data_IF_708872344883
#
_entry.id   IF_708872344883
#
_cell.length_a   1.000
_cell.length_b   1.000
_cell.length_c   1.000
_cell.angle_alpha   90.00
_cell.angle_beta   90.00
_cell.angle_gamma   90.00
#
_symmetry.space_group_name_H-M   'P 1'
#
loop_
_entity.id
_entity.type
_entity.pdbx_description
1 polymer ?
#
# COMPACT_ATOMS: atom_id res chain seq x y z
N UNK A 1 0.96 -32.80 6.71
CA UNK A 1 0.50 -31.35 7.43
C UNK A 1 -0.66 -31.60 6.52
N UNK A 2 -1.54 -30.72 8.06
CA UNK A 2 -3.18 -30.39 6.81
C UNK A 2 -3.04 -28.89 6.00
N UNK A 3 -3.40 -29.24 5.46
CA UNK A 3 -3.83 -27.52 4.60
C UNK A 3 -4.85 -27.00 5.65
N UNK A 4 -4.41 -25.35 6.69
CA UNK A 4 -5.12 -24.83 6.85
C UNK A 4 -5.87 -24.20 5.63
N UNK A 5 -6.93 -24.07 5.74
CA UNK A 5 -7.91 -22.86 4.31
C UNK A 5 -9.46 -23.03 5.17
N UNK A 6 -9.56 -21.66 4.56
CA UNK A 6 -10.87 -20.99 4.95
C UNK A 6 -11.98 -22.23 4.04
N UNK A 7 -13.12 -22.55 5.30
CA UNK A 7 -14.17 -23.12 4.85
C UNK A 7 -15.11 -22.29 4.13
N UNK A 8 -15.48 -22.46 2.63
CA UNK A 8 -16.29 -21.98 1.95
C UNK A 8 -18.10 -22.29 2.77
N UNK A 9 -18.13 -23.23 3.11
CA UNK A 9 -19.35 -23.00 3.90
C UNK A 9 -19.25 -23.33 5.41
N UNK A 10 -20.36 -22.17 5.88
CA UNK A 10 -20.56 -21.78 7.16
C UNK A 10 -21.39 -21.99 7.98
N UNK A 11 -20.71 -22.89 8.98
CA UNK A 11 -21.34 -24.29 9.78
C UNK A 11 -21.36 -23.07 11.50
N UNK A 12 -20.48 -21.76 11.62
CA UNK A 12 -20.24 -21.25 12.67
C UNK A 12 -20.94 -19.76 12.67
N UNK A 13 -21.81 -19.93 11.74
CA UNK A 13 -22.76 -18.66 11.43
C UNK A 13 -21.93 -17.32 11.30
N UNK A 14 -20.63 -17.25 10.97
CA UNK A 14 -19.48 -16.12 10.38
C UNK A 14 -20.54 -15.42 9.49
N UNK A 15 -21.40 -16.02 8.50
CA UNK A 15 -22.13 -14.98 7.90
C UNK A 15 -23.18 -13.95 8.57
N UNK A 16 -23.26 -14.01 9.24
CA UNK A 16 -24.38 -12.75 9.78
C UNK A 16 -23.27 -11.60 10.14
N UNK A 17 -21.99 -12.19 10.97
CA UNK A 17 -20.84 -10.99 11.09
C UNK A 17 -20.27 -10.71 9.24
N UNK A 18 -20.23 -11.07 8.59
CA UNK A 18 -19.93 -10.89 6.84
C UNK A 18 -20.50 -9.38 6.66
N UNK A 19 -22.13 -10.51 6.50
CA UNK A 19 -23.19 -9.70 6.34
C UNK A 19 -23.06 -8.11 6.71
N UNK A 20 -23.18 -7.94 7.85
CA UNK A 20 -22.67 -6.96 8.76
C UNK A 20 -21.27 -5.83 8.57
N UNK A 21 -20.50 -6.51 7.78
CA UNK A 21 -19.46 -5.64 7.26
C UNK A 21 -19.74 -5.06 5.88
N UNK A 22 -20.29 -6.09 5.06
CA UNK A 22 -20.88 -5.80 3.74
C UNK A 22 -22.05 -4.69 3.67
N UNK A 23 -22.55 -4.41 4.76
CA UNK A 23 -23.75 -3.37 5.09
C UNK A 23 -22.95 -2.11 5.17
N UNK A 24 -21.67 -2.26 6.45
CA UNK A 24 -21.12 -0.80 6.78
C UNK A 24 -19.95 -0.51 5.74
N UNK A 25 -19.59 -1.56 4.78
CA UNK A 25 -18.24 -0.85 3.66
C UNK A 25 -18.97 -0.42 2.57
N UNK A 26 -20.60 -1.00 2.50
CA UNK A 26 -21.22 -0.44 1.34
C UNK A 26 -22.00 1.06 1.36
N UNK A 27 -22.22 1.39 2.78
CA UNK A 27 -22.89 2.76 2.22
C UNK A 27 -21.87 3.72 2.28
N UNK A 28 -22.72 4.52 1.73
CA UNK A 28 -22.17 5.50 0.87
C UNK A 28 -21.52 6.78 1.50
N UNK A 29 -22.20 7.25 2.62
CA UNK A 29 -22.20 7.98 3.83
C UNK A 29 -20.94 7.81 4.76
N UNK A 30 -21.02 6.85 4.72
CA UNK A 30 -19.28 6.01 5.97
C UNK A 30 -18.34 6.27 4.92
N UNK A 31 -18.11 6.31 3.68
CA UNK A 31 -16.55 6.13 2.95
C UNK A 31 -16.21 7.41 3.27
N UNK A 32 -14.26 7.25 2.93
CA UNK A 32 -13.45 6.11 3.56
C UNK A 32 -14.19 5.63 4.79
N UNK A 33 -13.94 4.62 4.78
CA UNK A 33 -14.30 3.60 6.28
C UNK A 33 -13.09 2.44 6.06
N UNK A 34 -12.47 2.28 7.72
CA UNK A 34 -11.48 1.13 8.10
C UNK A 34 -12.32 0.13 9.02
N UNK A 35 -12.31 -1.21 8.85
CA UNK A 35 -12.77 -2.11 10.03
C UNK A 35 -12.05 -2.99 9.89
N UNK A 36 -11.92 -3.00 11.48
CA UNK A 36 -11.01 -4.29 12.15
C UNK A 36 -11.54 -5.14 12.66
N UNK A 37 -11.11 -6.30 11.96
CA UNK A 37 -11.71 -7.86 12.36
C UNK A 37 -10.35 -7.94 13.73
N UNK A 38 -11.10 -8.50 15.30
CA UNK A 38 -10.35 -8.71 15.99
C UNK A 38 -10.94 -9.96 16.61
N UNK A 39 -9.43 -11.18 16.92
CA UNK A 39 -9.78 -12.41 17.80
C UNK A 39 -8.71 -13.01 17.88
N UNK A 40 -8.71 -14.17 18.64
CA UNK A 40 -8.15 -15.28 18.42
C UNK A 40 -7.24 -15.67 17.44
N UNK A 41 -6.46 -16.79 17.69
CA UNK A 41 -5.99 -17.20 16.67
C UNK A 41 -7.00 -18.43 16.08
N UNK A 42 -7.64 -19.20 15.28
CA UNK A 42 -8.47 -19.68 15.02
C UNK A 42 -9.82 -19.37 15.06
N UNK A 43 -10.33 -18.35 15.71
CA UNK A 43 -11.47 -17.52 15.86
C UNK A 43 -12.08 -17.56 14.03
N UNK A 44 -11.54 -17.71 13.31
CA UNK A 44 -12.33 -17.24 11.79
C UNK A 44 -12.38 -16.07 11.29
N UNK A 45 -11.21 -14.96 11.10
CA UNK A 45 -10.92 -13.87 10.54
C UNK A 45 -10.63 -13.82 9.28
N UNK A 46 -10.02 -14.64 8.85
CA UNK A 46 -9.98 -14.78 7.52
C UNK A 46 -11.28 -15.57 6.63
N UNK A 47 -11.85 -16.44 7.45
CA UNK A 47 -13.25 -16.67 7.09
C UNK A 47 -13.96 -15.92 6.66
N UNK A 48 -14.46 -14.62 7.80
CA UNK A 48 -14.90 -13.99 7.99
C UNK A 48 -14.65 -12.57 6.57
N UNK A 49 -13.56 -12.75 6.61
CA UNK A 49 -13.05 -11.52 5.00
C UNK A 49 -13.56 -12.07 3.73
N UNK A 50 -12.87 -13.59 3.70
CA UNK A 50 -13.73 -14.84 2.41
C UNK A 50 -15.31 -14.36 2.06
N UNK A 51 -15.88 -14.31 3.46
CA UNK A 51 -17.26 -14.61 2.96
C UNK A 51 -17.82 -12.95 2.44
N UNK A 52 -17.50 -12.08 3.10
CA UNK A 52 -17.47 -10.63 2.91
C UNK A 52 -17.24 -10.37 1.42
N UNK A 53 -16.40 -10.85 1.24
CA UNK A 53 -15.93 -10.68 -0.06
C UNK A 53 -16.78 -11.35 -1.53
N UNK A 54 -17.11 -12.80 -0.60
CA UNK A 54 -17.98 -13.78 -1.80
C UNK A 54 -19.71 -12.77 -1.29
N UNK A 55 -19.73 -12.46 -0.48
CA UNK A 55 -21.38 -11.44 -0.40
C UNK A 55 -21.37 -10.49 -1.22
N UNK A 56 -20.01 -9.71 -1.65
CA UNK A 56 -20.48 -8.84 -2.63
C UNK A 56 -19.97 -9.13 -4.43
N UNK A 57 -19.74 -10.28 -5.05
CA UNK A 57 -19.75 -10.69 -5.43
C UNK A 57 -20.82 -11.13 -6.14
N UNK A 58 -21.82 -11.30 -5.33
CA UNK A 58 -23.28 -12.08 -5.44
C UNK A 58 -24.10 -10.31 -6.21
N UNK A 59 -23.41 -8.92 -5.52
CA UNK A 59 -24.21 -7.84 -5.43
C UNK A 59 -24.89 -7.27 -7.14
N UNK A 60 -25.72 -6.53 -6.84
CA UNK A 60 -25.95 -5.81 -8.37
C UNK A 60 -24.85 -4.83 -8.62
N UNK A 61 -24.38 -3.72 -7.62
CA UNK A 61 -23.49 -2.77 -7.70
C UNK A 61 -22.17 -3.73 -7.58
N UNK A 62 -21.36 -2.86 -8.90
CA UNK A 62 -19.89 -3.56 -8.91
C UNK A 62 -18.29 -2.90 -8.37
N UNK A 63 -17.84 -3.68 -7.53
CA UNK A 63 -16.53 -3.67 -6.57
C UNK A 63 -15.39 -3.80 -7.12
N UNK A 64 -14.59 -2.98 -6.87
CA UNK A 64 -12.78 -3.74 -7.33
C UNK A 64 -12.85 -4.16 -5.48
N UNK A 65 -12.92 -5.66 -5.64
CA UNK A 65 -11.82 -6.09 -4.71
C UNK A 65 -10.52 -6.06 -4.77
N UNK A 66 -9.69 -6.40 -3.50
CA UNK A 66 -7.97 -6.35 -4.11
C UNK A 66 -7.75 -7.33 -2.44
N UNK A 67 -7.20 -8.14 -2.51
CA UNK A 67 -6.83 -9.27 -1.55
C UNK A 67 -5.41 -9.09 -1.12
N UNK A 68 -5.00 -8.47 0.13
CA UNK A 68 -3.42 -8.86 0.10
C UNK A 68 -3.53 -9.18 1.65
N UNK A 69 -2.25 -10.36 1.54
CA UNK A 69 -2.52 -11.30 2.48
C UNK A 69 -0.61 -10.78 3.02
N UNK A 70 -0.45 -10.26 4.36
CA UNK A 70 0.48 -10.62 4.98
C UNK A 70 1.73 -11.17 5.23
N UNK A 71 1.04 -12.10 5.47
CA UNK A 71 1.87 -13.37 5.54
C UNK A 71 2.96 -13.82 4.36
N UNK A 72 2.70 -13.64 2.89
CA UNK A 72 3.60 -13.33 1.70
C UNK A 72 4.43 -12.65 1.89
N UNK A 73 4.54 -11.77 2.94
CA UNK A 73 5.43 -10.60 2.69
C UNK A 73 6.40 -10.95 4.23
N UNK A 74 6.26 -11.74 4.74
CA UNK A 74 6.91 -11.76 5.93
C UNK A 74 8.46 -11.90 5.70
N UNK A 75 9.03 -11.16 6.39
CA UNK A 75 10.35 -10.92 6.09
C UNK A 75 11.04 -10.19 4.91
N UNK A 76 10.28 -9.85 4.29
CA UNK A 76 10.51 -8.78 3.05
C UNK A 76 10.55 -7.04 3.76
N UNK A 77 11.22 -6.71 3.61
CA UNK A 77 11.31 -5.03 4.55
C UNK A 77 10.59 -4.34 4.34
N UNK A 78 9.68 -4.72 3.38
CA UNK A 78 8.56 -3.66 3.06
C UNK A 78 7.02 -4.37 2.61
N UNK A 79 6.31 -4.05 3.48
CA UNK A 79 4.90 -4.74 3.62
C UNK A 79 3.98 -3.31 2.98
N UNK A 80 4.58 -2.22 3.32
CA UNK A 80 3.32 -1.04 2.71
C UNK A 80 3.45 -0.55 0.86
N UNK A 81 4.93 -1.06 0.38
CA UNK A 81 4.75 -1.21 -0.59
C UNK A 81 4.66 -2.52 -1.67
N UNK A 82 4.44 -3.42 -0.32
CA UNK A 82 4.05 -4.89 -1.50
C UNK A 82 2.22 -4.64 -1.29
N UNK A 83 1.80 -3.98 -0.36
CA UNK A 83 0.68 -3.85 -0.21
C UNK A 83 0.09 -2.37 -2.02
N UNK A 84 0.75 -1.74 -1.76
CA UNK A 84 0.32 -0.82 -2.91
C UNK A 84 0.57 -1.42 -4.44
N UNK A 85 1.92 -2.44 -4.45
CA UNK A 85 2.38 -3.02 -5.50
C UNK A 85 0.86 -4.22 -6.43
N UNK A 86 -0.10 -4.93 -4.88
CA UNK A 86 -1.03 -5.54 -4.90
C UNK A 86 -2.50 -4.46 -5.11
N UNK A 87 -2.61 -3.60 -4.92
CA UNK A 87 -3.57 -2.66 -5.22
C UNK A 87 -3.45 -2.26 -6.81
N UNK A 88 -2.21 -1.24 -6.94
CA UNK A 88 -1.71 -1.09 -8.78
C UNK A 88 -1.85 -2.75 -9.72
N UNK A 89 -1.64 -3.58 -9.29
CA UNK A 89 -1.36 -4.40 -10.44
C UNK A 89 -2.92 -5.18 -10.68
N UNK A 90 -3.80 -4.94 -9.23
CA UNK A 90 -5.53 -5.25 -9.30
C UNK A 90 -5.94 -4.01 -10.12
N UNK A 91 -5.72 -3.21 -9.88
CA UNK A 91 -6.37 -1.65 -11.30
C UNK A 91 -6.06 -1.78 -12.39
N UNK A 92 -4.64 -2.02 -12.39
CA UNK A 92 -3.87 -2.05 -13.94
C UNK A 92 -4.50 -3.42 -14.77
N UNK A 93 -4.80 -4.66 -13.96
CA UNK A 93 -5.87 -5.89 -14.45
C UNK A 93 -7.58 -5.31 -15.02
N UNK A 94 -8.35 -4.85 -14.42
CA UNK A 94 -9.25 -3.95 -14.08
C UNK A 94 -9.29 -3.16 -15.10
N UNK A 95 -8.52 -2.55 -15.48
CA UNK A 95 -8.43 -1.12 -16.65
C UNK A 95 -8.36 -1.87 -17.62
N UNK A 96 -8.08 -2.87 -17.87
CA UNK A 96 -7.05 -3.39 -19.00
C UNK A 96 -7.83 -3.08 -20.35
N UNK A 97 -9.28 -3.46 -20.08
CA UNK A 97 -9.95 -3.13 -21.77
C UNK A 97 -10.32 -1.71 -21.85
N UNK A 98 -10.44 -0.87 -21.07
CA UNK A 98 -10.27 0.22 -21.68
C UNK A 98 -8.97 1.29 -21.56
N UNK A 99 -8.93 1.78 -22.26
CA UNK A 99 -7.68 2.07 -23.05
C UNK A 99 -7.08 4.14 -22.47
N UNK A 100 -7.88 4.58 -21.59
CA UNK A 100 -7.91 5.69 -20.39
C UNK A 100 -7.74 5.55 -19.41
N UNK A 101 -8.81 4.04 -19.04
CA UNK A 101 -8.37 3.45 -17.43
C UNK A 101 -6.68 2.78 -17.81
N UNK A 102 -6.61 2.13 -18.50
CA UNK A 102 -5.27 1.34 -18.35
C UNK A 102 -4.12 2.59 -18.80
N UNK A 103 -4.18 3.71 -19.20
CA UNK A 103 -3.10 4.56 -19.05
C UNK A 103 -2.90 5.06 -17.93
N UNK A 104 -4.42 6.23 -17.35
CA UNK A 104 -4.00 6.00 -15.74
C UNK A 104 -3.53 5.27 -14.68
N UNK A 105 -3.67 3.94 -14.60
CA UNK A 105 -3.39 2.70 -14.07
C UNK A 105 -1.88 2.49 -14.07
N UNK A 106 -1.31 2.41 -15.08
CA UNK A 106 0.10 2.10 -15.86
C UNK A 106 0.41 3.44 -15.00
N UNK A 107 0.45 4.73 -14.95
CA UNK A 107 0.46 6.09 -14.33
C UNK A 107 1.06 5.87 -12.90
N UNK A 108 -0.16 5.22 -12.48
CA UNK A 108 -0.25 5.56 -10.74
C UNK A 108 0.93 4.03 -10.65
N UNK A 109 0.95 2.59 -11.27
CA UNK A 109 1.84 2.41 -10.57
C UNK A 109 3.29 2.53 -10.98
N UNK A 110 3.68 3.02 -12.32
CA UNK A 110 5.46 3.56 -12.55
C UNK A 110 5.40 4.76 -11.48
N UNK A 111 4.35 5.64 -10.45
CA UNK A 111 4.90 6.01 -9.32
C UNK A 111 5.26 4.90 -8.23
N UNK A 112 4.73 3.92 -7.77
CA UNK A 112 5.23 3.39 -6.80
C UNK A 112 6.44 2.74 -7.13
N UNK A 113 6.37 2.47 -8.43
CA UNK A 113 7.91 2.15 -8.90
C UNK A 113 9.26 2.62 -8.77
N UNK A 114 8.73 4.26 -9.02
CA UNK A 114 9.60 5.49 -8.50
C UNK A 114 10.01 5.96 -7.34
N UNK A 115 8.78 5.63 -6.31
CA UNK A 115 9.06 5.73 -4.60
C UNK A 115 10.21 4.43 -4.34
N UNK A 116 10.20 3.16 -5.15
CA UNK A 116 10.65 1.78 -4.56
C UNK A 116 12.00 2.28 -5.20
N UNK A 117 12.07 2.78 -6.07
CA UNK A 117 13.41 3.61 -6.84
C UNK A 117 14.30 4.15 -6.21
N UNK A 118 13.24 5.24 -5.97
CA UNK A 118 14.14 6.15 -4.93
C UNK A 118 14.23 5.88 -3.46
N UNK A 119 13.78 4.93 -2.73
CA UNK A 119 14.41 4.13 -1.37
C UNK A 119 15.67 2.98 -1.29
N UNK A 120 15.52 2.29 -2.24
CA UNK A 120 16.71 1.65 -3.25
C UNK A 120 17.96 2.56 -3.38
N UNK A 121 18.07 3.63 -4.05
CA UNK A 121 19.08 4.90 -3.99
C UNK A 121 19.47 5.27 -2.88
N UNK A 122 18.52 5.64 -2.12
CA UNK A 122 18.77 5.95 -0.79
C UNK A 122 19.66 5.13 0.21
N UNK A 123 18.88 4.13 -0.02
CA UNK A 123 20.14 2.95 1.06
C UNK A 123 21.19 2.67 0.52
N UNK A 124 21.35 2.17 -1.08
CA UNK A 124 22.73 2.18 -1.95
C UNK A 124 23.71 3.72 -1.32
N UNK A 125 23.03 4.81 -1.67
CA UNK A 125 23.89 5.81 -1.04
C UNK A 125 24.24 5.74 0.05
N UNK A 126 23.16 5.64 1.11
CA UNK A 126 23.79 5.40 2.87
C UNK A 126 25.35 4.01 2.81
N UNK A 127 24.50 2.77 2.11
CA UNK A 127 25.63 1.92 2.36
C UNK A 127 26.82 2.45 1.31
N UNK A 128 26.96 2.84 0.73
CA UNK A 128 28.20 3.61 0.37
C UNK A 128 28.91 4.61 0.90
N UNK A 129 28.30 5.12 2.14
CA UNK A 129 28.46 6.45 3.04
C UNK A 129 28.79 6.08 3.96
N UNK A 130 28.82 4.41 4.13
CA UNK A 130 28.98 4.08 5.85
C UNK A 130 28.03 3.89 6.86
N UNK A 131 26.95 4.42 6.16
CA UNK A 131 25.94 4.91 7.24
C UNK A 131 24.60 3.65 7.57
N UNK A 132 24.50 3.11 8.13
CA UNK A 132 23.37 2.11 7.95
C UNK A 132 22.29 2.40 7.53
N UNK A 133 21.75 1.30 6.46
CA UNK A 133 20.32 1.39 5.48
C UNK A 133 19.26 0.77 6.79
N UNK A 134 18.34 1.77 6.94
CA UNK A 134 16.81 1.54 7.57
C UNK A 134 15.91 1.21 7.01
N UNK A 135 15.94 1.01 6.19
CA UNK A 135 14.63 0.89 4.78
C UNK A 135 14.53 2.28 4.44
N UNK A 136 14.82 2.85 3.21
CA UNK A 136 14.73 4.09 2.91
C UNK A 136 13.19 4.12 1.70
N UNK A 137 12.92 2.58 2.05
CA UNK A 137 11.40 2.89 1.40
C UNK A 137 10.17 2.96 2.05
N UNK A 138 10.91 2.69 3.60
CA UNK A 138 10.26 2.89 4.91
C UNK A 138 10.08 4.20 5.25
N UNK A 139 11.07 4.81 5.11
CA UNK A 139 10.97 6.13 5.57
C UNK A 139 10.38 7.19 4.44
N UNK A 140 10.81 6.87 3.27
CA UNK A 140 9.07 7.33 2.07
C UNK A 140 7.98 7.46 2.60
N UNK A 141 7.23 5.79 2.23
CA UNK A 141 6.09 5.59 3.09
C UNK A 141 5.77 5.54 4.62
N UNK A 142 6.74 6.46 5.58
CA UNK A 142 6.64 6.91 6.87
C UNK A 142 6.07 8.86 6.71
N UNK A 143 6.56 9.00 5.09
CA UNK A 143 5.98 10.43 5.06
C UNK A 143 5.00 10.62 4.04
N UNK A 144 4.33 9.04 3.82
CA UNK A 144 2.90 9.19 3.34
C UNK A 144 1.51 8.89 4.74
N UNK A 145 2.31 8.78 5.62
CA UNK A 145 1.20 8.84 7.19
C UNK A 145 1.45 10.14 7.84
N UNK A 146 2.33 10.81 7.46
CA UNK A 146 1.88 12.01 8.56
C UNK A 146 0.72 13.40 7.38
N UNK A 147 0.31 12.81 8.61
CA UNK A 147 -0.94 14.00 7.91
C UNK A 147 -1.18 15.27 7.41
N UNK A 148 -2.39 15.91 6.94
CA UNK A 148 -2.64 16.76 5.93
C UNK A 148 -1.63 18.27 6.58
N UNK A 149 -1.31 18.30 7.72
CA UNK A 149 -0.42 19.40 8.43
C UNK A 149 0.50 18.93 8.77
N UNK A 150 1.40 17.97 8.57
CA UNK A 150 2.65 16.98 9.35
C UNK A 150 3.60 17.65 8.83
N UNK A 151 3.99 18.36 9.98
CA UNK A 151 5.61 19.13 10.59
C UNK A 151 6.43 17.62 10.35
N UNK A 152 6.91 18.04 8.90
CA UNK A 152 7.79 16.77 8.80
C UNK A 152 9.39 17.31 9.29
N UNK A 153 9.44 16.46 10.38
CA UNK A 153 10.53 16.53 10.82
C UNK A 153 12.02 16.58 10.21
N UNK A 154 12.12 18.04 9.89
CA UNK A 154 12.70 18.94 8.64
C UNK A 154 14.34 18.26 8.60
N UNK A 155 14.75 17.49 10.17
CA UNK A 155 16.63 17.29 9.96
C UNK A 155 16.26 15.47 10.37
N UNK A 156 15.16 14.90 9.75
CA UNK A 156 15.63 13.49 9.22
C UNK A 156 15.77 14.05 7.53
N UNK A 157 14.96 14.99 6.71
CA UNK A 157 15.29 15.05 5.58
C UNK A 157 16.60 15.73 5.47
N UNK A 158 17.17 17.14 6.29
CA UNK A 158 18.16 17.51 5.95
C UNK A 158 19.49 16.18 6.30
N UNK A 159 19.78 15.24 7.61
CA UNK A 159 20.40 14.81 7.41
C UNK A 159 21.11 13.97 6.39
N UNK A 160 19.79 13.34 5.58
CA UNK A 160 19.52 12.16 4.45
C UNK A 160 20.20 13.41 3.14
N UNK A 161 19.93 14.88 2.85
CA UNK A 161 20.04 15.29 2.07
C UNK A 161 21.44 16.39 1.94
N UNK A 162 21.93 16.23 3.21
CA UNK A 162 23.55 16.93 3.56
C UNK A 162 24.34 15.75 3.12
N UNK A 163 24.19 14.66 3.72
CA UNK A 163 24.81 13.09 3.86
C UNK A 163 25.15 13.13 1.99
N UNK A 164 24.33 13.54 0.85
CA UNK A 164 24.02 13.05 -0.28
C UNK A 164 25.12 14.09 -0.78
N UNK A 165 24.42 15.41 -0.33
CA UNK A 165 25.85 16.59 -0.82
C UNK A 165 26.91 16.28 -0.42
N UNK A 166 27.58 16.11 0.39
CA UNK A 166 29.23 15.77 0.81
C UNK A 166 29.47 14.70 0.07
N UNK A 167 28.90 13.53 -0.47
CA UNK A 167 29.32 12.37 -1.05
C UNK A 167 29.35 13.29 -2.40
N UNK A 168 28.06 13.65 -3.17
CA UNK A 168 27.72 14.71 -4.16
C UNK A 168 29.07 15.77 -4.31
N UNK A 169 29.64 16.36 -3.27
CA UNK A 169 30.95 16.95 -3.53
C UNK A 169 32.12 16.24 -4.01
N UNK A 170 32.12 15.20 -3.89
CA UNK A 170 33.50 14.30 -3.51
C UNK A 170 33.71 13.95 -5.25
N UNK A 171 32.63 13.15 -5.26
CA UNK A 171 32.40 13.17 -6.86
C UNK A 171 31.80 14.10 -7.99
N UNK A 172 32.36 15.07 -8.32
CA UNK A 172 31.96 16.17 -9.13
C UNK A 172 31.91 15.92 -10.65
N UNK A 173 31.90 14.36 -10.67
CA UNK A 173 31.70 13.98 -12.27
C UNK A 173 30.61 12.87 -12.50
N UNK A 174 29.73 13.14 -11.71
CA UNK A 174 28.32 12.28 -11.89
C UNK A 174 27.44 12.77 -11.91
N UNK A 175 26.97 14.02 -11.43
CA UNK A 175 25.78 14.60 -11.27
C UNK A 175 25.85 15.40 -12.45
N UNK A 176 25.08 15.37 -13.68
CA UNK A 176 24.39 15.20 -14.75
C UNK A 176 22.79 15.98 -14.56
N UNK A 177 22.56 16.94 -14.62
CA UNK A 177 21.28 17.29 -14.79
C UNK A 177 20.24 16.24 -14.52
N UNK A 178 19.23 16.40 -13.69
CA UNK A 178 17.70 16.13 -13.85
C UNK A 178 16.98 16.96 -12.46
N UNK A 179 16.00 17.52 -12.93
CA UNK A 179 14.59 18.22 -11.96
C UNK A 179 14.22 17.80 -10.95
N UNK A 180 14.83 18.44 -10.00
CA UNK A 180 14.41 18.43 -8.51
C UNK A 180 13.37 17.50 -8.51
N UNK A 181 14.07 15.68 -8.00
CA UNK A 181 13.05 14.60 -7.62
C UNK A 181 13.21 14.64 -6.05
N UNK A 182 11.77 14.97 -5.72
CA UNK A 182 11.76 15.36 -4.20
C UNK A 182 10.94 14.25 -3.47
N UNK A 183 10.73 13.67 -2.78
CA UNK A 183 9.94 12.65 -1.73
C UNK A 183 8.66 13.52 -1.55
N UNK A 184 8.42 14.27 -1.04
CA UNK A 184 6.92 15.42 -0.73
C UNK A 184 6.18 15.46 -1.99
N UNK A 185 6.87 15.86 -3.42
CA UNK A 185 6.16 16.03 -4.44
C UNK A 185 5.94 14.90 -5.00
N UNK A 186 6.33 13.78 -5.06
CA UNK A 186 6.18 12.59 -5.52
C UNK A 186 4.67 11.94 -4.83
N UNK A 187 4.99 11.79 -3.48
CA UNK A 187 3.62 11.98 -2.48
C UNK A 187 2.67 12.55 -3.52
N UNK A 188 2.71 14.01 -3.40
CA UNK A 188 0.97 14.80 -3.84
C UNK A 188 0.49 14.11 -4.88
N UNK A 189 1.81 13.79 -5.83
CA UNK A 189 1.36 13.63 -7.47
C UNK A 189 0.97 12.04 -7.32
N UNK A 190 1.43 10.86 -6.64
CA UNK A 190 0.81 9.62 -6.20
C UNK A 190 -0.29 9.55 -5.32
N UNK A 191 -0.59 10.81 -4.91
CA UNK A 191 -2.33 10.59 -4.40
C UNK A 191 -3.13 11.16 -4.84
N UNK A 192 -2.57 11.99 -6.15
CA UNK A 192 -3.54 12.94 -7.28
C UNK A 192 -3.83 12.03 -8.34
N UNK A 193 -2.84 11.00 -8.47
CA UNK A 193 -2.53 9.88 -9.68
C UNK A 193 -3.89 8.79 -8.84
N UNK A 194 -3.88 8.57 -7.66
CA UNK A 194 -4.39 7.04 -7.14
C UNK A 194 -6.17 7.91 -7.00
N UNK A 195 -6.42 8.90 -6.33
CA UNK A 195 -7.62 10.13 -6.93
C UNK A 195 -8.37 9.77 -8.19
N UNK A 196 -7.29 10.19 -8.91
CA UNK A 196 -7.90 10.90 -10.23
C UNK A 196 -8.48 9.39 -11.28
N UNK A 197 -7.38 8.06 -10.53
CA UNK A 197 -7.75 6.76 -11.24
C UNK A 197 -9.16 6.37 -10.53
N UNK A 198 -9.38 6.46 -9.43
CA UNK A 198 -10.55 5.77 -8.38
C UNK A 198 -11.68 6.39 -8.72
N UNK A 199 -11.92 7.98 -9.18
CA UNK A 199 -12.49 8.43 -10.00
C UNK A 199 -12.87 8.61 -11.30
N UNK A 200 -12.31 7.55 -11.95
CA UNK A 200 -12.36 7.25 -13.16
C UNK A 200 -13.10 5.70 -13.55
N UNK A 201 -12.52 4.79 -12.24
CA UNK A 201 -13.38 3.84 -12.29
C UNK A 201 -14.82 3.74 -11.84
N UNK A 202 -15.48 5.10 -11.28
CA UNK A 202 -16.44 5.00 -10.70
C UNK A 202 -17.20 3.41 -9.82
N UNK A 203 -16.22 3.26 -8.99
CA UNK A 203 -16.43 2.03 -8.38
C UNK A 203 -15.71 2.13 -7.01
N UNK A 204 -16.48 1.22 -5.99
CA UNK A 204 -16.00 1.54 -5.12
C UNK A 204 -14.81 0.46 -5.13
N UNK A 205 -13.36 1.27 -4.28
CA UNK A 205 -12.11 0.27 -3.81
C UNK A 205 -12.42 -0.45 -2.45
N UNK A 206 -12.49 -1.64 -2.45
CA UNK A 206 -12.42 -2.26 -1.03
C UNK A 206 -10.95 -3.14 -0.96
N UNK A 207 -10.24 -3.05 0.37
CA UNK A 207 -9.12 -3.86 0.01
C UNK A 207 -9.13 -4.44 1.54
N UNK A 208 -9.13 -5.71 1.21
CA UNK A 208 -9.08 -6.67 2.26
C UNK A 208 -7.53 -7.05 2.73
N UNK A 209 -7.09 -6.76 3.98
CA UNK A 209 -5.82 -6.92 4.66
C UNK A 209 -6.19 -8.25 5.70
N UNK A 210 -5.08 -9.37 5.22
CA UNK A 210 -5.44 -10.53 5.77
C UNK A 210 -4.02 -10.27 6.91
N UNK A 211 -3.50 -11.17 8.04
CA UNK A 211 -2.55 -11.47 8.88
C UNK A 211 -1.63 -10.56 8.83
N UNK A 212 -2.09 -9.22 9.02
CA UNK A 212 -1.80 -7.96 9.67
C UNK A 212 -0.86 -8.14 10.67
N UNK A 213 -0.85 -8.69 11.71
CA UNK A 213 -0.28 -9.51 12.83
C UNK A 213 1.47 -9.43 12.48
N UNK A 214 1.74 -9.98 11.23
CA UNK A 214 3.08 -10.21 10.30
C UNK A 214 3.73 -9.07 9.72
N UNK A 215 2.87 -8.10 9.74
CA UNK A 215 3.71 -6.69 9.42
C UNK A 215 4.09 -5.62 10.67
N UNK A 216 3.94 -6.45 11.99
CA UNK A 216 4.47 -5.59 13.03
C UNK A 216 6.43 -5.60 13.07
N UNK A 217 6.71 -4.31 13.25
CA UNK A 217 8.20 -3.90 13.25
C UNK A 217 8.79 -4.99 14.14
N UNK A 218 10.03 -5.63 14.22
CA UNK A 218 10.84 -6.44 14.50
C UNK A 218 11.26 -5.14 15.91
N UNK A 219 10.93 -5.52 17.44
CA UNK A 219 10.89 -4.84 18.32
C UNK A 219 9.36 -4.03 18.96
N UNK A 220 8.38 -4.81 19.00
CA UNK A 220 6.96 -3.68 19.39
C UNK A 220 6.78 -4.69 21.15
#
# INVERSE_FOLDING_TARGET
MWSDKESKIDFLNFNETAESIKDLITEKELMPISIGVFGDWGAGKSTILELTKASLESDEQEYIQVHFDAWTFQGYDDAKAALLETIASTLVKKAADDKNLSAKAKEFAGRIDKIRLMGLLMDGGAALAGIPTMGGIQKIMGLFSGGDDGELDVDDVKGAVDGAKDVAKKNKGLIKDNKSFSPPKEIKEFRKAYSDLLKEFDKPLIVYVDNLDRCSPFNA
#
